data_IF_945147841962
#
_entry.id   IF_945147841962
#
_cell.length_a   1.000
_cell.length_b   1.000
_cell.length_c   1.000
_cell.angle_alpha   90.00
_cell.angle_beta   90.00
_cell.angle_gamma   90.00
#
_symmetry.space_group_name_H-M   'P 1'
#
loop_
_entity.id
_entity.type
_entity.pdbx_description
1 polymer ?
#
# COMPACT_ATOMS: atom_id res chain seq x y z
N UNK A 1 18.35 -21.05 -14.65
CA UNK A 1 19.22 -20.06 -15.23
C UNK A 1 18.08 -18.75 -14.08
N UNK A 2 16.89 -18.00 -14.60
CA UNK A 2 16.39 -17.04 -13.98
C UNK A 2 16.19 -16.94 -12.49
N UNK A 3 15.51 -18.60 -12.39
CA UNK A 3 15.28 -19.25 -10.89
C UNK A 3 16.44 -19.55 -10.40
N UNK A 4 17.45 -20.02 -10.49
CA UNK A 4 18.59 -20.20 -9.89
C UNK A 4 19.40 -18.72 -9.51
N UNK A 5 18.94 -17.45 -10.17
CA UNK A 5 19.40 -16.38 -9.94
C UNK A 5 18.79 -15.95 -8.84
N UNK A 6 17.24 -15.47 -8.90
CA UNK A 6 16.67 -15.54 -7.47
C UNK A 6 16.75 -16.15 -6.47
N UNK A 7 16.86 -17.05 -6.37
CA UNK A 7 17.09 -18.44 -5.32
C UNK A 7 18.38 -17.92 -4.68
N UNK A 8 19.72 -17.55 -5.70
CA UNK A 8 21.04 -17.28 -5.44
C UNK A 8 20.87 -16.03 -4.82
N UNK A 9 20.16 -14.88 -5.22
CA UNK A 9 20.17 -13.25 -4.60
C UNK A 9 19.34 -13.58 -3.22
N UNK A 10 18.07 -14.28 -3.08
CA UNK A 10 17.03 -14.27 -1.48
C UNK A 10 18.27 -15.31 -0.76
N UNK A 11 18.75 -16.03 -0.95
CA UNK A 11 20.22 -16.65 -0.16
C UNK A 11 21.09 -16.08 0.29
N UNK A 12 21.71 -15.18 -0.84
CA UNK A 12 22.87 -14.28 -0.47
C UNK A 12 22.62 -13.05 0.76
N UNK A 13 20.59 -12.55 0.25
CA UNK A 13 20.46 -12.16 1.50
C UNK A 13 20.45 -12.12 2.32
N UNK A 14 19.67 -13.20 2.89
CA UNK A 14 19.60 -14.30 3.89
C UNK A 14 20.32 -14.45 5.16
N UNK A 15 21.67 -14.50 4.43
CA UNK A 15 22.72 -15.18 4.82
C UNK A 15 23.55 -13.88 5.52
N UNK A 16 23.33 -12.58 4.88
CA UNK A 16 24.09 -11.43 5.01
C UNK A 16 23.50 -10.54 6.56
N UNK A 17 21.79 -11.07 6.06
CA UNK A 17 20.59 -10.61 6.95
C UNK A 17 19.69 -11.42 7.97
N UNK A 18 20.77 -12.00 8.68
CA UNK A 18 19.98 -13.25 9.60
C UNK A 18 18.61 -12.87 10.14
N UNK A 19 18.71 -11.71 10.42
CA UNK A 19 16.91 -10.82 10.76
C UNK A 19 16.31 -10.83 10.14
N UNK A 20 16.70 -10.60 9.06
CA UNK A 20 15.48 -10.41 7.74
C UNK A 20 13.83 -11.71 7.59
N UNK A 21 12.98 -11.00 8.10
CA UNK A 21 11.69 -11.58 8.40
C UNK A 21 10.71 -11.81 7.61
N UNK A 22 10.94 -10.40 6.62
CA UNK A 22 9.91 -10.75 5.41
C UNK A 22 10.59 -9.54 4.42
N UNK A 23 9.63 -10.51 3.25
CA UNK A 23 10.23 -9.34 1.70
C UNK A 23 8.69 -8.71 1.68
N UNK A 24 8.42 -7.75 0.90
CA UNK A 24 7.17 -6.90 0.38
C UNK A 24 7.98 -7.08 -1.06
N UNK A 25 6.61 -7.61 -1.94
CA UNK A 25 7.26 -7.44 -3.56
C UNK A 25 6.32 -7.19 -4.09
N UNK A 26 6.53 -6.75 -5.52
CA UNK A 26 4.82 -6.15 -5.97
C UNK A 26 5.29 -7.05 -7.65
N UNK A 27 4.30 -7.26 -7.98
CA UNK A 27 4.29 -7.78 -9.46
C UNK A 27 3.02 -6.36 -10.50
N UNK A 28 3.63 -5.58 -10.61
CA UNK A 28 2.90 -4.13 -11.19
C UNK A 28 3.90 -4.07 -12.15
N UNK A 29 3.28 -4.13 -13.42
CA UNK A 29 3.28 -3.43 -14.80
C UNK A 29 4.91 -2.30 -14.98
N UNK A 30 6.17 -2.74 -14.36
CA UNK A 30 7.14 -1.77 -14.22
C UNK A 30 8.26 -2.83 -14.57
N UNK A 31 8.66 -4.20 -15.31
CA UNK A 31 9.25 -4.60 -15.48
C UNK A 31 9.74 -5.63 -14.67
N UNK A 32 8.98 -6.09 -13.65
CA UNK A 32 9.14 -7.51 -12.54
C UNK A 32 7.62 -8.29 -12.94
N UNK A 33 7.23 -8.22 -14.41
CA UNK A 33 6.28 -8.55 -14.79
C UNK A 33 6.15 -10.37 -15.09
N UNK A 34 5.30 -10.86 -14.75
CA UNK A 34 5.16 -12.45 -14.40
C UNK A 34 4.77 -12.44 -15.99
N UNK A 35 5.92 -12.98 -17.26
CA UNK A 35 5.64 -13.62 -17.98
C UNK A 35 3.77 -13.97 -18.53
N UNK A 36 2.75 -13.48 -19.58
CA UNK A 36 2.03 -13.55 -19.83
C UNK A 36 1.02 -13.33 -19.35
N UNK A 37 1.07 -12.80 -17.82
CA UNK A 37 -0.23 -12.39 -16.89
C UNK A 37 -1.09 -11.22 -17.79
N UNK A 38 -2.54 -11.01 -17.28
CA UNK A 38 -3.23 -10.40 -17.75
C UNK A 38 -3.15 -8.83 -18.28
N UNK A 39 -2.32 -8.50 -16.88
CA UNK A 39 -2.35 -6.90 -16.50
C UNK A 39 -1.14 -6.28 -16.87
N UNK A 40 -0.15 -6.94 -17.79
CA UNK A 40 0.70 -6.11 -17.96
C UNK A 40 0.65 -5.04 -19.25
N UNK A 41 1.75 -3.87 -18.90
CA UNK A 41 1.06 -2.65 -20.07
C UNK A 41 0.53 -2.62 -21.09
N UNK A 42 2.21 -4.04 -21.97
CA UNK A 42 1.69 -4.37 -23.22
C UNK A 42 0.45 -5.31 -23.71
N UNK A 43 -0.07 -5.82 -22.57
CA UNK A 43 -0.87 -6.80 -22.69
C UNK A 43 -0.20 -8.07 -22.52
N UNK A 44 -0.57 -9.48 -22.35
CA UNK A 44 0.11 -10.34 -22.02
C UNK A 44 0.99 -10.70 -22.63
N UNK A 45 2.39 -10.67 -22.36
CA UNK A 45 3.25 -11.22 -23.15
C UNK A 45 4.74 -11.85 -22.52
N UNK A 46 5.78 -12.75 -23.49
CA UNK A 46 7.06 -12.77 -22.80
C UNK A 46 7.32 -14.23 -23.62
N UNK A 47 8.39 -14.82 -23.27
CA UNK A 47 8.77 -16.19 -23.75
C UNK A 47 8.24 -16.66 -24.32
N UNK A 48 8.01 -17.71 -25.24
CA UNK A 48 6.90 -18.89 -26.08
C UNK A 48 7.06 -19.95 -25.23
N UNK A 49 7.77 -20.13 -24.62
CA UNK A 49 8.20 -21.32 -23.10
C UNK A 49 6.84 -21.30 -22.09
N UNK A 50 6.45 -19.93 -21.62
CA UNK A 50 6.12 -19.91 -20.43
C UNK A 50 4.34 -20.08 -20.94
N UNK A 51 4.12 -19.56 -22.17
CA UNK A 51 2.84 -19.04 -22.41
C UNK A 51 1.64 -19.97 -22.14
N UNK A 52 1.98 -21.34 -22.17
CA UNK A 52 0.88 -22.83 -21.40
C UNK A 52 1.36 -22.52 -20.01
N UNK A 53 2.02 -22.37 -19.19
CA UNK A 53 2.14 -21.79 -17.85
C UNK A 53 1.45 -21.18 -17.20
N UNK A 54 -0.01 -21.38 -16.52
CA UNK A 54 -0.82 -20.60 -15.99
C UNK A 54 0.11 -19.08 -15.11
N UNK A 55 -1.07 -18.10 -14.63
CA UNK A 55 -0.06 -17.63 -13.61
C UNK A 55 0.04 -17.91 -12.51
N UNK A 56 -1.46 -18.50 -12.03
CA UNK A 56 -1.38 -19.41 -10.81
C UNK A 56 0.17 -19.94 -10.22
N UNK A 57 0.11 -20.62 -11.16
CA UNK A 57 1.27 -21.51 -11.13
C UNK A 57 3.02 -21.15 -11.49
N UNK A 58 3.19 -20.12 -12.27
CA UNK A 58 4.26 -18.58 -12.26
C UNK A 58 4.16 -18.47 -10.73
N UNK A 59 3.42 -17.84 -10.17
CA UNK A 59 3.51 -17.21 -9.21
C UNK A 59 3.89 -18.32 -8.18
N UNK A 60 3.62 -19.21 -7.68
CA UNK A 60 3.43 -20.59 -7.06
C UNK A 60 5.31 -20.90 -6.94
N UNK A 61 5.15 -20.77 -8.44
CA UNK A 61 6.80 -21.10 -8.74
C UNK A 61 7.90 -19.88 -8.37
N UNK A 62 7.53 -19.16 -8.38
CA UNK A 62 8.28 -17.46 -8.26
C UNK A 62 8.15 -17.42 -6.29
N UNK A 63 7.42 -18.24 -5.83
CA UNK A 63 7.02 -17.70 -4.46
C UNK A 63 8.20 -19.02 -3.72
N UNK A 64 7.97 -20.31 -4.19
CA UNK A 64 8.91 -21.15 -3.55
C UNK A 64 9.88 -21.09 -3.80
N UNK A 65 10.40 -20.47 -5.42
CA UNK A 65 11.76 -20.15 -5.32
C UNK A 65 12.37 -19.34 -4.38
N UNK A 66 11.85 -18.28 -4.08
CA UNK A 66 11.93 -17.17 -3.07
C UNK A 66 12.70 -17.90 -1.51
N UNK A 67 11.68 -18.50 -0.96
CA UNK A 67 11.28 -19.32 0.05
C UNK A 67 12.70 -20.75 0.29
N UNK A 68 13.22 -21.87 -0.75
CA UNK A 68 13.72 -22.10 -0.58
C UNK A 68 15.48 -21.27 -0.47
N UNK A 69 15.33 -19.69 -1.44
CA UNK A 69 16.59 -19.07 -1.32
C UNK A 69 16.73 -19.16 0.15
N UNK A 70 15.67 -18.44 0.50
CA UNK A 70 15.62 -17.71 1.96
C UNK A 70 16.14 -18.57 3.35
N UNK A 71 16.10 -20.41 2.81
CA UNK A 71 16.14 -21.46 3.65
C UNK A 71 17.35 -21.65 3.88
N UNK A 72 17.81 -21.99 2.73
CA UNK A 72 19.35 -22.55 2.28
C UNK A 72 20.05 -21.03 2.98
N UNK A 73 19.66 -19.62 2.79
CA UNK A 73 20.55 -18.37 3.87
C UNK A 73 20.56 -18.68 5.20
N UNK A 74 19.87 -19.52 5.92
CA UNK A 74 19.76 -19.24 7.22
C UNK A 74 18.00 -19.58 8.02
N UNK A 75 17.27 -19.29 6.98
CA UNK A 75 15.85 -19.30 7.82
C UNK A 75 14.64 -19.38 6.88
N UNK A 76 13.70 -19.36 7.41
CA UNK A 76 12.48 -18.76 7.05
C UNK A 76 12.20 -17.29 6.65
N UNK A 77 11.09 -16.92 5.57
CA UNK A 77 11.01 -15.44 5.81
C UNK A 77 9.03 -15.53 5.91
N UNK A 78 8.37 -14.32 5.98
CA UNK A 78 7.41 -13.51 5.10
C UNK A 78 7.19 -13.49 3.58
N UNK A 79 7.06 -13.90 2.92
CA UNK A 79 6.32 -13.56 1.49
C UNK A 79 5.47 -12.50 1.81
N UNK A 80 5.64 -10.82 1.03
CA UNK A 80 3.81 -10.32 0.97
C UNK A 80 3.91 -10.06 -0.52
N UNK A 81 2.78 -10.06 -1.06
CA UNK A 81 2.87 -8.81 -2.32
C UNK A 81 1.97 -8.23 -1.91
N UNK A 82 2.82 -7.34 -1.95
CA UNK A 82 2.16 -5.63 -1.20
C UNK A 82 1.63 -4.63 -2.72
N UNK A 83 1.88 -5.07 -3.90
CA UNK A 83 1.31 -4.32 -5.18
C UNK A 83 1.12 -5.56 -6.29
N UNK A 84 -0.59 -5.99 -6.62
CA UNK A 84 -0.30 -6.92 -7.73
C UNK A 84 -1.58 -6.72 -8.47
N UNK A 85 -1.40 -6.73 -9.47
CA UNK A 85 -2.40 -6.47 -10.58
C UNK A 85 -2.74 -7.92 -11.29
N UNK A 86 -3.21 -8.68 -10.66
CA UNK A 86 -3.85 -10.31 -11.07
C UNK A 86 -5.23 -9.67 -11.62
N UNK A 87 -5.42 -9.70 -13.23
CA UNK A 87 -6.70 -9.71 -13.68
C UNK A 87 -7.38 -10.65 -14.30
N UNK A 88 -8.24 -10.58 -15.37
CA UNK A 88 -9.19 -11.77 -15.62
C UNK A 88 -9.57 -12.80 -14.95
N UNK A 89 -9.93 -13.11 -13.39
CA UNK A 89 -9.91 -14.13 -12.52
C UNK A 89 -8.66 -14.38 -12.21
N UNK A 90 -7.14 -14.27 -12.38
CA UNK A 90 -6.16 -15.11 -12.04
C UNK A 90 -5.93 -14.69 -10.83
N UNK A 91 -6.96 -13.70 -10.27
CA UNK A 91 -6.71 -14.17 -8.29
C UNK A 91 -7.56 -15.52 -7.90
N UNK A 92 -8.42 -15.80 -8.39
CA UNK A 92 -8.96 -16.65 -8.02
C UNK A 92 -8.46 -18.17 -8.15
N UNK A 93 -7.30 -18.13 -8.95
CA UNK A 93 -6.36 -19.39 -8.77
C UNK A 93 -5.38 -18.88 -8.30
N UNK A 94 -4.87 -17.52 -8.28
CA UNK A 94 -3.23 -17.53 -7.49
C UNK A 94 -3.29 -17.72 -6.23
N UNK A 95 -4.75 -17.57 -5.48
CA UNK A 95 -4.79 -17.46 -3.91
C UNK A 95 -5.00 -18.89 -3.39
N UNK A 96 -5.27 -19.69 -3.83
CA UNK A 96 -5.47 -21.05 -3.06
C UNK A 96 -3.94 -21.99 -3.81
N UNK A 97 -3.56 -20.98 -4.60
CA UNK A 97 -1.91 -21.95 -4.63
C UNK A 97 -0.87 -21.10 -3.85
N UNK A 98 -1.00 -20.16 -3.44
CA UNK A 98 0.14 -19.29 -2.61
C UNK A 98 0.72 -20.54 -1.49
N UNK A 99 2.02 -20.51 -1.41
CA UNK A 99 2.77 -21.59 -0.45
C UNK A 99 2.70 -20.92 0.84
N UNK A 100 2.95 -22.36 2.19
CA UNK A 100 2.66 -21.17 3.09
C UNK A 100 3.99 -20.09 3.27
N UNK A 101 3.28 -19.42 4.42
CA UNK A 101 4.21 -17.96 4.47
C UNK A 101 4.16 -17.24 3.39
N UNK A 102 3.26 -17.37 2.68
CA UNK A 102 3.17 -16.05 1.53
C UNK A 102 1.34 -15.82 0.94
N UNK A 103 1.68 -13.84 1.30
CA UNK A 103 0.15 -13.72 1.63
C UNK A 103 -0.02 -12.42 0.45
N UNK A 104 -0.94 -12.02 -0.25
CA UNK A 104 -1.45 -10.77 -1.00
C UNK A 104 -2.14 -9.85 0.02
N UNK A 105 -1.28 -8.82 0.24
CA UNK A 105 -2.22 -7.96 1.38
C UNK A 105 -2.97 -7.75 1.57
N UNK A 106 -3.85 -7.39 0.45
CA UNK A 106 -5.07 -6.85 0.26
C UNK A 106 -6.01 -8.44 0.54
N UNK A 107 -5.75 -9.30 0.70
CA UNK A 107 -6.65 -10.68 0.54
C UNK A 107 -6.76 -11.62 2.10
N UNK A 108 -5.17 -10.77 2.90
CA UNK A 108 -4.76 -11.42 4.28
C UNK A 108 -5.69 -10.65 5.74
N UNK A 109 -6.38 -11.27 5.92
CA UNK A 109 -7.51 -10.88 6.86
C UNK A 109 -6.53 -10.47 8.36
N UNK A 110 -5.39 -11.44 8.59
CA UNK A 110 -4.32 -10.62 9.45
C UNK A 110 -3.28 -9.82 9.48
N UNK A 111 -3.48 -9.10 8.37
CA UNK A 111 -2.62 -8.06 8.32
C UNK A 111 -3.39 -6.66 8.41
N UNK A 112 -2.96 -5.94 9.56
CA UNK A 112 -3.06 -4.32 9.79
C UNK A 112 -2.30 -3.17 8.72
N UNK A 113 -3.19 -2.32 8.38
CA UNK A 113 -1.94 -1.83 7.30
C UNK A 113 -2.36 -0.44 8.25
N UNK A 114 -1.57 0.70 8.04
CA UNK A 114 -1.38 2.03 8.41
C UNK A 114 -0.31 3.21 8.68
N UNK A 115 -0.60 3.98 9.05
CA UNK A 115 0.63 5.04 8.08
C UNK A 115 -0.07 6.40 8.03
N UNK A 116 0.80 7.29 7.73
CA UNK A 116 0.39 8.71 7.62
C UNK A 116 -0.47 8.46 5.86
N UNK A 117 -0.70 9.64 6.03
CA UNK A 117 -1.01 9.45 4.21
C UNK A 117 -0.76 9.59 3.03
N UNK A 118 1.03 9.81 3.06
CA UNK A 118 1.30 10.33 2.08
C UNK A 118 1.44 8.91 0.42
N UNK A 119 0.94 8.28 1.07
CA UNK A 119 0.32 6.92 -0.05
C UNK A 119 -0.58 6.95 -1.26
N UNK A 120 -1.57 8.25 -0.38
CA UNK A 120 -2.75 8.62 -0.87
C UNK A 120 -3.23 10.19 -1.15
N UNK A 121 -2.16 10.35 -0.93
CA UNK A 121 -2.02 12.05 -0.81
C UNK A 121 -0.78 13.07 -1.83
N UNK A 122 0.23 12.24 -1.78
CA UNK A 122 1.18 12.57 -2.72
C UNK A 122 0.74 13.52 -3.84
N UNK A 123 1.62 14.43 -4.05
CA UNK A 123 2.98 15.05 -3.13
C UNK A 123 2.62 15.88 -1.91
N UNK A 124 1.07 16.06 -1.15
CA UNK A 124 1.08 16.17 -0.27
C UNK A 124 1.87 15.72 0.61
N UNK A 125 2.68 16.13 1.67
CA UNK A 125 3.17 15.62 2.93
C UNK A 125 2.69 15.96 4.06
N UNK A 126 3.42 15.55 5.41
CA UNK A 126 2.60 16.17 6.34
C UNK A 126 1.55 15.46 7.48
N UNK A 127 0.62 14.63 6.54
CA UNK A 127 -0.78 14.30 6.81
C UNK A 127 -1.01 13.03 7.84
N UNK A 128 -1.35 12.61 8.93
CA UNK A 128 -1.58 11.87 9.57
C UNK A 128 -3.37 11.96 10.24
N UNK A 129 -4.09 10.97 9.23
CA UNK A 129 -5.85 10.76 10.28
C UNK A 129 -5.87 10.14 11.11
N UNK A 130 -5.69 11.04 12.27
CA UNK A 130 -5.67 9.97 13.55
C UNK A 130 -6.69 9.30 13.63
N UNK A 131 -8.50 9.39 13.22
CA UNK A 131 -9.26 8.59 12.88
C UNK A 131 -9.32 7.40 12.29
N UNK A 132 -8.54 7.22 11.47
CA UNK A 132 -8.12 6.65 10.35
C UNK A 132 -7.57 5.07 11.05
N UNK A 133 -6.01 5.95 11.45
CA UNK A 133 -5.25 4.93 12.71
C UNK A 133 -5.49 4.38 13.93
N UNK A 134 -6.55 5.32 14.37
CA UNK A 134 -7.19 4.69 15.71
C UNK A 134 -8.29 3.49 15.04
N UNK A 135 -9.22 3.23 13.98
CA UNK A 135 -9.65 2.26 13.56
C UNK A 135 -9.04 1.59 13.04
N UNK A 136 -7.87 1.52 11.82
CA UNK A 136 -6.93 0.76 12.06
C UNK A 136 -6.54 -0.35 12.89
N UNK A 137 -6.37 0.08 14.38
CA UNK A 137 -5.47 -0.47 15.63
C UNK A 137 -7.09 -1.06 16.34
N UNK A 138 -8.19 -1.40 15.82
CA UNK A 138 -8.93 -1.63 16.43
C UNK A 138 -9.07 -3.45 16.78
N UNK A 139 -8.12 -4.35 15.47
CA UNK A 139 -8.55 -5.51 15.47
C UNK A 139 -7.06 -5.39 16.48
N UNK A 140 -5.86 -5.29 16.97
CA UNK A 140 -4.73 -5.18 17.19
C UNK A 140 -4.73 -6.01 18.56
N UNK A 141 -5.94 -6.01 19.39
CA UNK A 141 -5.93 -7.10 20.42
C UNK A 141 -5.99 -8.47 20.37
N UNK A 142 -7.04 -8.84 19.06
CA UNK A 142 -6.88 -9.74 18.15
C UNK A 142 -6.21 -10.80 17.72
N UNK A 143 -5.58 -12.07 18.40
CA UNK A 143 -4.85 -12.80 18.04
C UNK A 143 -5.28 -13.54 16.43
N UNK A 144 -5.73 -13.45 15.62
CA UNK A 144 -6.08 -13.51 14.38
C UNK A 144 -5.13 -12.17 13.98
N UNK A 145 -4.73 -10.75 14.16
CA UNK A 145 -3.67 -10.17 13.94
C UNK A 145 -2.55 -10.64 13.77
N UNK A 146 -2.11 -10.98 12.73
CA UNK A 146 -0.66 -11.54 13.05
C UNK A 146 0.55 -10.49 12.63
N UNK A 147 0.00 -9.59 11.82
CA UNK A 147 0.93 -8.34 11.22
C UNK A 147 0.90 -7.26 11.34
N UNK A 148 1.75 -6.17 11.05
CA UNK A 148 0.89 -5.03 11.49
C UNK A 148 2.14 -3.91 10.01
N UNK A 149 1.32 -3.78 9.35
CA UNK A 149 2.55 -2.41 7.83
C UNK A 149 2.48 -1.61 8.38
N UNK A 150 3.58 -0.84 8.47
CA UNK A 150 3.89 0.84 8.92
C UNK A 150 4.12 1.30 7.67
N UNK A 151 3.32 2.10 7.32
CA UNK A 151 3.57 3.08 5.87
C UNK A 151 4.21 4.83 6.53
N UNK A 152 5.38 5.38 5.89
CA UNK A 152 5.56 7.02 5.73
C UNK A 152 6.44 7.15 5.03
N UNK A 153 6.39 6.22 3.60
CA UNK A 153 6.80 6.91 2.38
C UNK A 153 5.89 6.36 1.88
N UNK A 154 6.32 6.71 -0.05
CA UNK A 154 5.57 6.44 -1.26
C UNK A 154 5.70 5.11 -1.33
N UNK A 155 5.43 3.84 -1.09
CA UNK A 155 6.03 2.60 -1.41
C UNK A 155 5.66 1.87 -2.79
N UNK A 156 5.10 2.65 -3.78
CA UNK A 156 4.69 2.09 -5.17
C UNK A 156 5.84 2.63 -6.15
N UNK A 157 6.53 3.89 -5.61
CA UNK A 157 7.79 4.29 -6.68
C UNK A 157 8.30 5.19 -6.24
N UNK A 158 8.96 4.43 -4.96
CA UNK A 158 9.92 5.75 -3.79
C UNK A 158 10.15 7.19 -4.13
N UNK A 159 8.94 7.74 -4.22
CA UNK A 159 8.63 9.30 -4.54
C UNK A 159 8.90 10.15 -3.58
N UNK A 160 8.59 9.95 -2.34
CA UNK A 160 8.50 10.38 -1.03
C UNK A 160 8.80 9.92 0.08
N UNK A 161 9.17 10.13 1.50
CA UNK A 161 9.23 9.62 2.44
C UNK A 161 7.74 10.60 3.16
N UNK A 162 7.50 10.54 4.37
CA UNK A 162 6.73 11.70 4.95
C UNK A 162 7.79 12.40 5.91
N UNK A 163 7.60 13.89 6.55
CA UNK A 163 8.13 14.36 7.29
C UNK A 163 8.42 13.80 8.63
N UNK A 164 9.78 13.67 9.30
CA UNK A 164 9.85 13.16 10.09
C UNK A 164 9.08 13.55 11.80
N UNK A 165 8.20 14.63 11.52
CA UNK A 165 7.01 15.06 12.41
C UNK A 165 6.29 14.11 12.62
N UNK A 166 5.58 14.12 11.24
CA UNK A 166 4.39 13.48 10.93
C UNK A 166 4.63 12.42 11.28
N UNK A 167 5.69 11.66 10.73
CA UNK A 167 5.98 10.20 11.53
C UNK A 167 5.81 10.47 13.05
N UNK A 168 6.76 10.92 13.54
CA UNK A 168 6.85 11.18 15.28
C UNK A 168 5.22 11.26 15.91
N UNK A 169 4.21 11.92 14.97
CA UNK A 169 2.90 12.21 15.43
C UNK A 169 2.36 11.29 15.59
N UNK A 170 2.87 10.48 14.11
CA UNK A 170 1.80 9.04 13.84
C UNK A 170 2.04 7.98 14.82
N UNK A 171 3.53 7.90 15.20
CA UNK A 171 4.14 7.14 15.89
C UNK A 171 3.37 7.08 17.40
N UNK A 172 3.32 8.61 18.08
CA UNK A 172 2.79 8.84 19.18
C UNK A 172 1.33 8.10 19.45
N UNK A 173 0.20 8.10 18.28
CA UNK A 173 -0.47 7.66 17.98
C UNK A 173 -0.65 6.53 17.99
N UNK A 174 -0.45 5.90 17.19
CA UNK A 174 -0.36 3.93 16.91
C UNK A 174 0.71 3.80 18.66
N UNK A 175 1.40 4.15 19.20
CA UNK A 175 1.77 3.49 20.38
C UNK A 175 0.07 3.69 21.34
N UNK A 176 -0.34 4.92 21.56
CA UNK A 176 -1.07 5.13 22.17
C UNK A 176 -2.93 4.21 22.05
N UNK A 177 -2.68 3.67 20.81
CA UNK A 177 -3.39 2.57 20.26
C UNK A 177 -3.09 1.50 20.60
N UNK A 178 -2.02 0.87 20.85
CA UNK A 178 -0.74 -0.14 21.28
C UNK A 178 -1.56 -0.74 22.56
N UNK A 179 -1.04 0.76 23.26
CA UNK A 179 -1.47 0.64 25.05
C UNK A 179 -2.62 0.49 25.23
N UNK A 180 -3.69 0.97 24.63
CA UNK A 180 -5.24 1.49 24.68
C UNK A 180 -5.97 1.33 23.96
N UNK A 181 -6.15 -0.06 23.13
CA UNK A 181 -7.06 -0.50 22.06
C UNK A 181 -8.52 0.09 22.57
N UNK A 182 -8.88 0.67 21.30
CA UNK A 182 -10.67 0.92 21.39
C UNK A 182 -11.15 -0.32 20.72
N UNK A 183 -12.35 -0.16 21.06
CA UNK A 183 -13.56 -0.97 20.51
C UNK A 183 -14.99 -0.26 20.09
N UNK A 184 -15.25 -0.50 19.02
CA UNK A 184 -16.46 0.76 18.48
C UNK A 184 -16.53 1.85 18.35
N UNK A 185 -17.37 2.55 18.17
CA UNK A 185 -17.50 3.94 17.51
C UNK A 185 -17.30 5.22 19.21
N UNK A 186 -18.16 4.26 20.09
CA UNK A 186 -17.93 5.60 21.11
C UNK A 186 -16.62 5.31 21.40
N UNK A 187 -15.84 4.52 22.07
CA UNK A 187 -14.61 4.49 22.61
C UNK A 187 -13.41 5.18 21.46
N UNK A 188 -13.75 4.96 19.87
CA UNK A 188 -12.97 5.38 18.96
C UNK A 188 -13.41 7.40 18.89
N UNK A 189 -14.04 7.69 19.52
CA UNK A 189 -14.62 9.07 19.63
C UNK A 189 -13.86 9.78 20.60
N UNK A 190 -13.52 8.59 21.93
CA UNK A 190 -13.28 9.37 23.08
C UNK A 190 -11.64 9.36 23.13
N UNK A 191 -11.11 8.17 22.53
CA UNK A 191 -9.54 8.05 21.78
C UNK A 191 -9.24 9.62 20.96
N UNK A 192 -10.30 9.80 20.18
CA UNK A 192 -9.93 10.97 19.19
C UNK A 192 -10.13 11.82 19.87
N UNK A 193 -10.80 12.61 21.15
CA UNK A 193 -11.10 13.57 21.81
C UNK A 193 -9.42 13.95 22.54
N UNK A 194 -9.48 12.86 23.27
CA UNK A 194 -7.47 12.58 23.70
C UNK A 194 -6.61 13.06 22.89
N UNK A 195 -6.82 12.51 22.06
CA UNK A 195 -5.36 13.06 21.17
C UNK A 195 -5.52 14.63 20.61
N UNK A 196 -6.89 15.14 20.59
CA UNK A 196 -6.86 16.49 19.99
C UNK A 196 -6.75 16.99 20.97
N UNK A 197 -6.55 17.07 22.24
CA UNK A 197 -6.47 17.93 23.97
C UNK A 197 -4.78 17.56 23.74
N UNK A 198 -4.55 16.38 23.49
CA UNK A 198 -2.74 16.09 23.54
C UNK A 198 -2.09 17.13 22.25
N UNK A 199 -2.61 16.83 21.47
CA UNK A 199 -2.29 18.04 19.87
C UNK A 199 -2.34 19.25 20.28
N UNK A 200 -3.44 19.39 20.25
CA UNK A 200 -4.53 21.15 20.31
C UNK A 200 -3.84 21.67 21.66
N UNK A 201 -3.87 21.09 22.68
CA UNK A 201 -3.94 21.61 24.43
C UNK A 201 -5.87 21.81 24.74
N UNK A 202 -6.05 21.56 25.94
CA UNK A 202 -7.53 22.09 26.49
C UNK A 202 -8.01 22.83 25.93
N UNK A 203 -7.36 24.10 25.46
CA UNK A 203 -8.31 25.22 24.84
C UNK A 203 -8.78 25.29 23.48
N UNK A 204 -8.09 24.35 22.19
CA UNK A 204 -8.48 23.98 20.78
C UNK A 204 -9.09 22.53 21.02
N UNK A 205 -8.90 21.93 22.00
CA UNK A 205 -9.43 20.23 22.08
C UNK A 205 -10.43 19.99 21.01
N UNK A 206 -11.66 20.72 20.82
CA UNK A 206 -12.95 20.35 20.25
C UNK A 206 -12.91 20.67 18.97
N UNK A 207 -12.00 22.14 18.19
CA UNK A 207 -11.50 22.70 17.00
C UNK A 207 -10.95 21.83 16.41
N UNK A 208 -9.96 21.33 17.52
CA UNK A 208 -8.73 20.04 16.25
C UNK A 208 -9.59 18.48 16.59
N UNK A 209 -10.63 18.39 17.44
CA UNK A 209 -11.30 17.29 17.13
C UNK A 209 -12.30 17.07 15.58
N UNK A 210 -13.11 17.91 16.13
CA UNK A 210 -13.95 18.71 14.48
C UNK A 210 -12.69 18.70 13.31
N UNK A 211 -11.94 19.08 13.21
CA UNK A 211 -10.64 19.01 11.90
C UNK A 211 -10.32 17.97 11.82
N UNK A 212 -9.97 16.93 12.60
CA UNK A 212 -9.89 15.51 12.03
C UNK A 212 -11.16 15.02 11.52
N UNK A 213 -12.38 15.62 12.08
CA UNK A 213 -13.40 14.26 11.17
C UNK A 213 -13.47 14.79 10.34
N UNK A 214 -13.47 16.12 10.26
CA UNK A 214 -13.68 16.37 8.82
C UNK A 214 -12.14 16.63 7.85
N UNK A 215 -11.43 15.57 8.18
CA UNK A 215 -10.26 15.34 7.45
C UNK A 215 -10.96 14.10 7.19
N UNK A 216 -11.04 12.95 8.04
CA UNK A 216 -11.01 11.55 7.47
C UNK A 216 -12.25 11.16 6.85
N UNK A 217 -13.08 12.43 7.13
CA UNK A 217 -14.56 12.31 5.95
C UNK A 217 -14.27 13.05 4.60
N UNK A 218 -13.31 14.00 4.62
CA UNK A 218 -12.80 14.83 3.43
C UNK A 218 -12.31 13.28 2.55
N UNK A 219 -11.48 12.68 2.92
CA UNK A 219 -10.45 11.54 2.67
C UNK A 219 -11.37 10.36 1.97
N UNK A 220 -12.07 10.06 3.34
CA UNK A 220 -13.13 8.82 2.82
C UNK A 220 -13.83 9.32 1.28
N UNK A 221 -14.75 10.74 1.54
CA UNK A 221 -15.58 11.47 0.01
C UNK A 221 -14.76 10.88 -0.83
N UNK A 222 -13.25 11.72 -1.15
CA UNK A 222 -12.48 11.34 -2.49
C UNK A 222 -11.73 10.32 -2.68
N UNK A 223 -11.89 9.36 -1.90
CA UNK A 223 -11.73 7.72 -2.33
C UNK A 223 -12.97 6.96 -2.54
N UNK A 224 -14.08 7.43 -2.61
CA UNK A 224 -15.87 7.43 -2.61
C UNK A 224 -15.76 7.71 -4.13
N UNK A 225 -15.40 9.10 -4.42
CA UNK A 225 -16.18 9.72 -5.54
C UNK A 225 -14.85 9.45 -6.98
N UNK A 226 -13.70 8.63 -6.57
CA UNK A 226 -12.39 8.82 -7.57
C UNK A 226 -11.85 7.53 -7.26
N UNK A 227 -12.75 5.59 -7.00
CA UNK A 227 -12.21 5.02 -6.43
C UNK A 227 -10.96 4.08 -7.12
N UNK A 228 -10.70 4.45 -8.48
CA UNK A 228 -9.88 3.80 -9.43
C UNK A 228 -8.35 4.58 -8.83
N UNK A 229 -9.05 5.50 -8.53
CA UNK A 229 -7.26 6.49 -7.98
C UNK A 229 -6.96 6.48 -6.18
N UNK A 230 -5.99 5.95 -6.92
CA UNK A 230 -4.62 5.29 -5.34
C UNK A 230 -4.18 6.44 -4.79
N UNK A 231 -3.70 7.61 -5.92
CA UNK A 231 -3.03 9.02 -5.60
C UNK A 231 -4.53 10.12 -6.34
N UNK A 232 -5.13 10.18 -5.11
CA UNK A 232 -6.00 11.49 -5.52
C UNK A 232 -5.22 12.90 -5.81
N UNK A 233 -4.51 13.26 -5.39
CA UNK A 233 -3.87 14.39 -5.80
C UNK A 233 -2.66 14.73 -6.85
N UNK A 234 -2.03 12.97 -6.88
CA UNK A 234 -1.12 13.35 -8.17
C UNK A 234 -2.54 12.84 -9.64
N UNK A 235 -2.65 11.79 -9.38
CA UNK A 235 -3.14 10.70 -10.70
C UNK A 235 -4.66 11.26 -10.84
N UNK A 236 -5.35 11.86 -9.80
CA UNK A 236 -6.81 12.69 -10.07
C UNK A 236 -6.87 13.88 -11.02
N UNK A 237 -5.90 14.70 -10.37
CA UNK A 237 -6.04 16.17 -11.45
C UNK A 237 -5.06 15.40 -12.57
N UNK A 238 -4.02 14.84 -12.74
CA UNK A 238 -3.42 14.68 -14.09
C UNK A 238 -4.34 13.91 -15.70
N UNK A 239 -5.20 12.97 -14.62
CA UNK A 239 -6.45 12.34 -15.67
C UNK A 239 -7.45 13.67 -15.72
N UNK A 240 -7.70 14.39 -14.56
CA UNK A 240 -9.07 15.12 -14.77
C UNK A 240 -8.28 16.93 -15.46
N UNK A 241 -7.46 16.79 -15.80
CA UNK A 241 -6.75 17.85 -16.45
C UNK A 241 -7.27 17.98 -17.76
N UNK A 242 -7.61 17.20 -18.98
CA UNK A 242 -8.39 16.92 -19.62
C UNK A 242 -9.73 17.44 -19.72
N UNK A 243 -9.91 17.43 -18.72
CA UNK A 243 -11.61 18.40 -18.55
C UNK A 243 -11.26 19.74 -18.35
N UNK A 244 -10.36 19.95 -17.96
CA UNK A 244 -10.07 21.80 -17.81
C UNK A 244 -8.97 22.48 -18.88
N UNK A 245 -8.54 21.37 -19.03
CA UNK A 245 -7.45 21.99 -20.50
C UNK A 245 -6.64 20.57 -21.17
N UNK A 246 -8.18 20.43 -22.25
CA UNK A 246 -7.84 19.42 -22.80
C UNK A 246 -6.47 19.64 -24.02
N UNK A 247 -5.83 18.21 -24.28
CA UNK A 247 -4.56 17.96 -25.32
C UNK A 247 -5.57 18.38 -26.73
N UNK A 248 -4.61 19.74 -27.02
CA UNK A 248 -4.95 20.29 -28.31
C UNK A 248 -4.07 19.73 -29.46
N UNK A 249 -4.11 18.95 -29.88
CA UNK A 249 -3.11 18.32 -31.17
C UNK A 249 -2.19 19.29 -32.08
N UNK A 250 -2.51 21.03 -32.02
CA UNK A 250 -2.09 22.04 -32.75
C UNK A 250 -2.21 23.36 -31.43
N UNK A 251 -1.58 23.43 -30.24
CA UNK A 251 -2.10 24.44 -29.33
C UNK A 251 -1.52 25.56 -30.24
N UNK A 252 -0.76 25.75 -31.07
CA UNK A 252 -0.61 27.08 -32.31
C UNK A 252 -1.51 27.54 -32.84
N UNK A 253 -2.49 26.41 -32.95
CA UNK A 253 -3.99 27.70 -33.61
C UNK A 253 -4.97 27.65 -33.02
N UNK A 254 -4.35 27.92 -31.41
CA UNK A 254 -6.03 28.06 -30.58
C UNK A 254 -6.08 30.03 -31.07
N UNK A 255 -7.27 30.03 -30.81
CA UNK A 255 -7.31 31.76 -30.53
C UNK A 255 -7.13 31.97 -29.27
N UNK A 256 -6.82 33.13 -29.35
CA UNK A 256 -6.63 34.01 -27.84
C UNK A 256 -8.00 33.42 -26.85
N UNK A 257 -8.90 33.50 -27.33
CA UNK A 257 -10.14 32.91 -26.43
C UNK A 257 -10.08 31.90 -26.36
N UNK A 258 -9.20 30.72 -27.01
CA UNK A 258 -9.34 29.01 -26.43
C UNK A 258 -8.00 28.77 -25.55
N UNK A 259 -7.33 29.74 -25.27
CA UNK A 259 -5.73 29.69 -24.51
C UNK A 259 -6.30 29.14 -22.74
N UNK A 260 -7.64 29.69 -22.44
CA UNK A 260 -7.54 29.74 -21.16
C UNK A 260 -7.67 27.93 -20.22
#
# INVERSE_FOLDING_TARGET
RTREMIEWMIREIKRNVPDLAAIVTGANDSGAGLCWAAAQYPGPNGPQHCRSISTAQRVRTLCETIHQGARQGGGEIVLRWGNVNFWDHEMETVLPMLPPNTFINNEDASLTITGTQINRMFPFRGMVDPLAVVKAMEPFPDESVGNILLRFSDQYYGRADDSAEAVSKFLDLFETCVAKPTNGLHSRLDRLREISESWGGKNNRDAVFEAFCNMNQGLSLLQLAAPLYYRHPLFLRVSLRYMNRPLVIKPELLRPEEEA
#
